data_IF_181908135981
#
_entry.id   IF_181908135981
#
_cell.length_a   1.000
_cell.length_b   1.000
_cell.length_c   1.000
_cell.angle_alpha   90.00
_cell.angle_beta   90.00
_cell.angle_gamma   90.00
#
_symmetry.space_group_name_H-M   'P 1'
#
loop_
_entity.id
_entity.type
_entity.pdbx_description
1 polymer ?
#
# COMPACT_ATOMS: atom_id res chain seq x y z
N UNK A 1 19.94 38.36 -5.46
CA UNK A 1 18.72 38.03 -4.97
C UNK A 1 19.17 36.88 -4.33
N UNK A 2 18.93 37.45 -2.90
CA UNK A 2 18.12 35.96 -2.35
C UNK A 2 16.73 36.05 -2.31
N UNK A 3 16.18 34.41 -3.05
CA UNK A 3 14.10 34.93 -2.64
C UNK A 3 14.54 34.45 -1.51
N UNK A 4 13.70 35.22 -0.70
CA UNK A 4 12.97 35.23 1.07
C UNK A 4 11.67 34.43 1.30
N UNK A 5 11.52 33.10 0.87
CA UNK A 5 9.75 32.77 0.99
C UNK A 5 9.77 32.46 2.44
N UNK A 6 8.79 33.43 3.16
CA UNK A 6 8.01 33.20 4.31
C UNK A 6 7.22 32.18 4.11
N UNK A 7 6.99 31.47 5.35
CA UNK A 7 5.16 30.97 5.43
C UNK A 7 5.14 30.72 6.60
N UNK A 8 3.86 31.11 6.54
CA UNK A 8 3.13 31.66 7.93
C UNK A 8 3.19 29.56 8.87
N UNK A 9 4.01 29.82 10.40
CA UNK A 9 3.66 28.10 10.80
C UNK A 9 2.43 27.76 11.28
N UNK A 10 1.38 28.18 11.34
CA UNK A 10 -0.58 28.09 11.33
C UNK A 10 -0.57 27.26 9.67
N UNK A 11 -0.11 27.34 8.39
CA UNK A 11 -0.26 26.87 7.52
C UNK A 11 0.36 25.51 7.01
N UNK A 12 1.46 25.11 7.79
CA UNK A 12 2.28 24.04 8.01
C UNK A 12 1.52 22.48 8.67
N UNK A 13 1.86 21.97 7.35
CA UNK A 13 0.97 20.72 7.89
C UNK A 13 1.98 20.13 8.32
N UNK A 14 3.19 19.62 7.66
CA UNK A 14 4.09 18.58 8.28
C UNK A 14 5.55 19.54 8.25
N UNK A 15 6.30 18.57 8.70
CA UNK A 15 7.49 18.49 8.04
C UNK A 15 9.14 17.53 8.83
N UNK A 16 9.07 16.97 7.54
CA UNK A 16 10.27 15.94 7.09
C UNK A 16 11.72 16.20 6.78
N UNK A 17 12.60 14.95 6.66
CA UNK A 17 14.29 15.28 6.69
C UNK A 17 14.13 14.07 5.61
N UNK A 18 14.40 14.35 4.53
CA UNK A 18 14.93 13.19 3.41
C UNK A 18 16.05 12.85 3.41
N UNK A 19 17.04 11.64 3.96
CA UNK A 19 18.49 11.80 4.54
C UNK A 19 19.39 10.73 3.06
N UNK A 20 19.63 12.05 2.16
CA UNK A 20 20.86 10.99 1.71
C UNK A 20 22.02 10.97 2.17
N UNK A 21 22.61 10.01 0.96
CA UNK A 21 24.60 9.78 1.70
C UNK A 21 25.50 10.84 2.23
N UNK A 22 24.94 12.12 1.36
CA UNK A 22 26.25 12.92 1.84
C UNK A 22 25.25 14.22 2.16
N UNK A 23 23.73 14.84 1.76
CA UNK A 23 23.32 15.59 2.38
C UNK A 23 21.98 15.46 2.35
N UNK A 24 21.29 15.94 3.05
CA UNK A 24 19.84 16.25 3.50
C UNK A 24 18.78 17.05 3.33
N UNK A 25 17.51 16.59 2.68
CA UNK A 25 16.36 17.81 2.50
C UNK A 25 15.49 18.02 3.22
N UNK A 26 15.17 19.13 3.89
CA UNK A 26 14.10 19.30 4.62
C UNK A 26 13.05 19.31 3.59
N UNK A 27 12.04 18.81 4.43
CA UNK A 27 10.83 19.27 3.44
C UNK A 27 9.80 19.98 4.22
N UNK A 28 9.28 21.19 3.69
CA UNK A 28 8.04 22.25 4.79
C UNK A 28 6.84 21.94 3.93
N UNK A 29 5.77 21.54 4.29
CA UNK A 29 4.46 21.12 3.30
C UNK A 29 3.16 22.13 4.29
N UNK A 30 3.39 23.13 3.37
CA UNK A 30 2.15 23.89 3.76
C UNK A 30 0.65 23.64 2.71
N UNK A 31 -0.44 23.40 3.51
CA UNK A 31 -1.54 23.05 3.24
C UNK A 31 -2.90 24.15 3.02
N UNK A 32 -2.09 25.19 2.95
CA UNK A 32 -2.94 26.41 3.20
C UNK A 32 -4.20 26.16 1.63
N UNK A 33 -3.64 25.49 0.45
CA UNK A 33 -4.43 24.81 -0.34
C UNK A 33 -4.09 23.16 -0.10
N UNK A 34 -5.45 22.57 0.47
CA UNK A 34 -5.71 21.45 0.69
C UNK A 34 -5.57 20.31 -0.35
N UNK A 35 -5.98 20.84 -1.76
CA UNK A 35 -5.95 20.52 -3.22
C UNK A 35 -4.14 20.26 -3.60
N UNK A 36 -3.37 21.34 -3.65
CA UNK A 36 -2.49 21.42 -4.66
C UNK A 36 -1.44 21.97 -3.07
N UNK A 37 -0.93 21.02 -2.19
CA UNK A 37 0.05 21.80 -1.17
C UNK A 37 1.16 21.98 -1.76
N UNK A 38 2.06 23.15 -0.97
CA UNK A 38 3.22 23.59 -1.43
C UNK A 38 4.54 22.83 -0.78
N UNK A 39 5.42 22.10 -1.02
CA UNK A 39 6.92 21.18 -0.75
C UNK A 39 7.78 22.91 -0.75
N UNK A 40 8.19 22.87 0.19
CA UNK A 40 9.54 23.54 0.33
C UNK A 40 9.94 22.99 0.78
N UNK A 41 11.32 23.26 -0.08
CA UNK A 41 12.47 22.31 -0.28
C UNK A 41 14.01 23.00 0.05
N UNK A 42 14.72 22.17 0.96
CA UNK A 42 16.15 23.14 1.68
C UNK A 42 16.97 22.05 1.61
N UNK A 43 17.42 21.65 -0.09
CA UNK A 43 18.89 21.21 -0.34
C UNK A 43 19.66 21.05 0.67
N UNK A 44 20.82 20.17 0.74
CA UNK A 44 22.32 20.53 0.69
C UNK A 44 22.35 20.52 2.06
N UNK A 45 21.58 20.24 2.81
CA UNK A 45 22.18 20.70 4.39
C UNK A 45 22.93 19.41 5.22
N UNK A 46 23.56 20.18 5.97
CA UNK A 46 24.04 18.60 6.69
C UNK A 46 23.09 18.01 7.26
N UNK A 47 23.81 16.84 8.31
CA UNK A 47 22.44 15.69 8.91
C UNK A 47 22.08 16.31 10.18
N UNK A 48 22.82 17.38 10.87
CA UNK A 48 22.23 17.80 12.19
C UNK A 48 21.66 19.25 12.24
N UNK A 49 22.15 19.55 10.95
CA UNK A 49 21.20 21.05 10.41
C UNK A 49 19.97 20.81 10.14
N UNK A 50 19.67 19.78 9.55
CA UNK A 50 18.19 19.86 8.62
C UNK A 50 17.74 19.26 9.72
N UNK A 51 18.27 17.93 11.01
CA UNK A 51 17.26 17.12 11.99
C UNK A 51 16.97 18.76 13.57
N UNK A 52 18.05 19.39 13.42
CA UNK A 52 17.89 20.61 14.52
C UNK A 52 16.89 21.48 13.10
N UNK A 53 16.82 21.65 12.18
CA UNK A 53 15.75 22.62 11.61
C UNK A 53 14.14 21.96 11.77
N UNK A 54 14.29 20.57 11.73
CA UNK A 54 13.33 19.82 11.57
C UNK A 54 12.70 19.35 13.43
N UNK A 55 13.07 19.69 13.93
CA UNK A 55 12.97 19.78 15.07
C UNK A 55 11.96 21.21 15.93
N UNK A 56 13.20 22.65 15.32
CA UNK A 56 12.96 23.77 15.72
C UNK A 56 11.38 23.58 15.26
N UNK A 57 11.57 23.49 13.47
CA UNK A 57 9.82 23.71 12.95
C UNK A 57 8.86 23.23 13.49
N UNK A 58 8.86 21.94 14.38
CA UNK A 58 7.91 21.30 14.55
C UNK A 58 7.51 21.31 16.52
N UNK A 59 8.46 21.99 17.00
CA UNK A 59 8.42 22.99 17.99
C UNK A 59 7.61 23.99 18.01
N UNK A 60 7.77 24.88 16.91
CA UNK A 60 6.57 25.67 16.95
C UNK A 60 5.47 25.26 16.36
N UNK A 61 5.21 24.77 15.74
CA UNK A 61 4.63 24.19 15.26
C UNK A 61 3.41 23.66 15.99
N UNK A 62 3.99 22.80 17.21
CA UNK A 62 3.47 22.27 18.18
C UNK A 62 3.08 23.39 19.52
N UNK A 63 3.66 23.76 19.54
CA UNK A 63 3.43 25.21 21.16
C UNK A 63 2.22 25.87 19.85
N UNK A 64 2.17 26.51 18.94
CA UNK A 64 1.44 27.39 18.31
C UNK A 64 -0.24 26.22 18.24
N UNK A 65 0.22 25.05 17.84
CA UNK A 65 -1.27 24.17 18.13
C UNK A 65 -2.20 24.08 19.12
N UNK A 66 -0.85 23.79 20.25
CA UNK A 66 -1.55 24.05 21.87
C UNK A 66 -1.24 24.79 22.90
N UNK A 67 -0.89 25.74 22.20
CA UNK A 67 -0.61 27.12 22.87
C UNK A 67 -0.11 27.23 24.05
N UNK A 68 1.40 26.37 23.84
CA UNK A 68 2.07 26.23 24.99
C UNK A 68 3.05 27.98 25.17
N UNK A 69 3.82 28.10 26.28
CA UNK A 69 4.15 29.45 26.77
C UNK A 69 5.34 28.84 25.97
N UNK A 70 5.86 29.88 25.14
CA UNK A 70 7.20 29.83 24.85
C UNK A 70 7.77 30.93 24.92
N UNK A 71 9.14 31.01 25.46
CA UNK A 71 10.16 32.35 26.09
C UNK A 71 9.59 33.60 24.77
N UNK A 72 10.39 35.21 24.95
CA UNK A 72 10.01 35.51 24.46
C UNK A 72 10.69 35.16 23.04
N UNK A 73 10.31 35.91 21.78
CA UNK A 73 11.37 35.49 20.53
C UNK A 73 12.57 35.90 20.07
N UNK A 74 13.19 36.93 21.30
CA UNK A 74 14.36 37.62 21.55
C UNK A 74 15.55 37.02 22.81
N UNK A 75 15.06 35.60 23.46
CA UNK A 75 15.59 34.97 23.84
C UNK A 75 16.35 34.33 23.38
N UNK A 76 17.95 33.67 24.31
CA UNK A 76 18.66 32.77 23.95
C UNK A 76 17.74 31.34 23.92
N UNK A 77 17.05 31.96 24.78
CA UNK A 77 16.79 30.43 25.23
C UNK A 77 15.17 29.82 24.12
N UNK A 78 14.38 31.01 23.53
CA UNK A 78 13.49 30.54 22.67
C UNK A 78 13.62 29.63 21.85
N UNK A 79 14.73 29.74 20.88
CA UNK A 79 15.15 28.38 20.00
C UNK A 79 15.33 27.03 20.55
N UNK A 80 15.94 26.84 22.18
CA UNK A 80 16.58 25.88 22.69
C UNK A 80 15.23 25.20 23.25
N UNK A 81 14.13 25.99 23.88
CA UNK A 81 12.68 25.68 24.37
C UNK A 81 12.20 24.64 22.90
N UNK A 82 11.83 25.99 21.70
CA UNK A 82 11.45 25.04 20.84
C UNK A 82 11.95 24.16 20.29
N UNK A 83 13.23 23.58 20.34
CA UNK A 83 13.89 22.63 19.55
C UNK A 83 13.37 21.42 20.76
N UNK A 84 13.17 21.36 21.68
CA UNK A 84 12.81 20.89 23.00
C UNK A 84 11.55 20.15 22.65
N UNK A 85 11.01 21.06 22.61
CA UNK A 85 9.52 20.82 22.76
C UNK A 85 8.94 20.12 21.71
N UNK A 86 9.76 20.64 20.16
CA UNK A 86 9.77 19.85 18.99
C UNK A 86 10.59 17.86 19.01
N UNK A 87 11.35 18.00 20.06
CA UNK A 87 12.27 17.04 20.24
C UNK A 87 10.78 15.51 21.01
N UNK A 88 10.83 16.55 21.82
CA UNK A 88 9.31 15.70 23.06
C UNK A 88 7.95 15.51 22.29
N UNK A 89 7.79 16.44 21.16
CA UNK A 89 6.42 16.51 20.44
C UNK A 89 6.78 15.36 19.36
N UNK A 90 8.18 15.47 18.65
CA UNK A 90 8.61 14.39 17.79
C UNK A 90 8.46 13.17 18.13
N UNK A 91 8.97 12.87 19.21
CA UNK A 91 8.62 11.40 19.74
C UNK A 91 7.51 10.95 20.11
N UNK A 92 6.44 11.70 20.37
CA UNK A 92 4.72 11.62 20.53
C UNK A 92 4.18 11.72 19.02
N UNK A 93 4.77 12.62 18.15
CA UNK A 93 4.65 12.58 16.67
C UNK A 93 5.08 11.29 15.89
N UNK A 94 6.09 11.17 16.18
CA UNK A 94 6.52 9.41 15.83
C UNK A 94 5.75 8.17 16.05
N UNK A 95 5.38 8.35 17.31
CA UNK A 95 4.72 7.37 18.27
C UNK A 95 3.10 7.58 17.43
N UNK A 96 2.92 8.78 17.32
CA UNK A 96 1.31 9.45 16.50
C UNK A 96 1.18 8.85 15.25
N UNK A 97 2.80 9.01 14.45
CA UNK A 97 2.93 8.53 13.01
C UNK A 97 3.12 7.38 12.78
N UNK A 98 3.30 6.45 13.77
CA UNK A 98 3.41 4.82 14.04
C UNK A 98 2.20 4.39 13.91
N UNK A 99 1.08 5.06 14.87
CA UNK A 99 -0.39 4.84 14.83
C UNK A 99 -1.10 5.97 14.10
N UNK A 100 -0.80 6.68 13.28
CA UNK A 100 -1.21 7.53 12.20
C UNK A 100 -0.80 7.20 10.94
N UNK A 101 0.11 6.26 10.53
CA UNK A 101 0.50 5.41 9.52
C UNK A 101 0.00 3.89 10.68
N UNK A 102 -1.68 4.22 10.35
CA UNK A 102 -1.98 3.12 10.67
C UNK A 102 -1.91 1.88 9.52
N UNK A 103 -0.45 0.95 10.03
CA UNK A 103 0.18 0.25 9.05
C UNK A 103 -0.96 -0.67 8.37
N UNK A 104 -1.26 -0.54 7.24
CA UNK A 104 -2.30 -0.26 6.27
C UNK A 104 -2.36 -2.45 6.90
N UNK A 105 -3.05 -2.60 7.37
CA UNK A 105 -2.92 -4.20 8.64
C UNK A 105 -3.17 -5.01 7.17
N UNK A 106 -2.02 -5.28 6.93
CA UNK A 106 -1.84 -7.04 6.07
C UNK A 106 -2.88 -7.45 5.31
N UNK A 107 -3.05 -5.71 4.51
CA UNK A 107 -3.70 -5.82 2.92
C UNK A 107 -2.77 -7.36 2.00
N UNK A 108 -2.96 -7.94 1.90
CA UNK A 108 -2.10 -8.86 0.93
C UNK A 108 -3.34 -9.11 -0.64
N UNK A 109 -4.13 -8.29 -0.46
CA UNK A 109 -5.23 -8.61 -1.49
C UNK A 109 -4.29 -7.79 -3.10
N UNK A 110 -3.17 -7.03 -2.94
CA UNK A 110 -2.43 -6.82 -4.17
C UNK A 110 -2.12 -7.83 -4.27
N UNK A 111 -1.60 -9.16 -3.67
CA UNK A 111 -0.81 -10.33 -3.93
C UNK A 111 -1.79 -11.37 -4.90
N UNK A 112 -3.04 -11.15 -4.52
CA UNK A 112 -4.10 -12.30 -4.86
C UNK A 112 -4.68 -11.88 -6.19
N UNK A 113 -5.17 -10.14 -6.10
CA UNK A 113 -4.69 -9.40 -7.41
C UNK A 113 -3.92 -9.68 -8.86
N UNK A 114 -2.69 -9.78 -8.24
CA UNK A 114 -1.35 -10.18 -8.87
C UNK A 114 -1.67 -11.79 -9.65
N UNK A 115 -1.62 -12.63 -8.59
CA UNK A 115 -2.09 -13.92 -9.08
C UNK A 115 -3.54 -14.51 -9.69
N UNK A 116 -4.43 -13.29 -9.46
CA UNK A 116 -5.84 -13.64 -10.86
C UNK A 116 -5.24 -12.97 -11.62
N UNK A 117 -4.32 -12.14 -12.15
CA UNK A 117 -4.03 -11.33 -13.24
C UNK A 117 -3.45 -12.38 -13.88
N UNK A 118 -2.09 -12.60 -13.17
CA UNK A 118 -1.07 -13.92 -14.65
C UNK A 118 -2.36 -15.25 -14.82
N UNK A 119 -2.87 -15.75 -13.69
CA UNK A 119 -4.08 -16.71 -14.09
C UNK A 119 -4.47 -16.30 -15.34
N UNK A 120 -5.00 -15.28 -15.24
CA UNK A 120 -5.92 -14.61 -16.60
C UNK A 120 -5.14 -14.68 -17.85
N UNK A 121 -3.71 -14.05 -18.03
CA UNK A 121 -2.73 -14.13 -18.41
C UNK A 121 -2.59 -15.80 -19.31
N UNK A 122 -2.05 -16.65 -17.97
CA UNK A 122 -1.96 -18.12 -18.55
C UNK A 122 -3.33 -18.36 -19.62
N UNK A 123 -4.68 -18.48 -19.03
CA UNK A 123 -5.54 -18.86 -19.50
C UNK A 123 -5.82 -18.41 -21.25
N UNK A 124 -5.74 -17.04 -21.07
CA UNK A 124 -5.67 -16.84 -22.52
C UNK A 124 -4.70 -16.65 -23.41
N UNK A 125 -3.36 -16.89 -23.07
CA UNK A 125 -2.49 -17.54 -23.86
C UNK A 125 -2.52 -19.32 -23.91
N UNK A 126 -3.03 -19.55 -23.36
CA UNK A 126 -3.21 -21.05 -23.52
C UNK A 126 -4.67 -21.62 -24.80
N UNK A 127 -5.25 -20.70 -24.27
CA UNK A 127 -6.73 -20.79 -25.31
C UNK A 127 -6.81 -21.45 -26.82
N UNK A 128 -5.95 -20.84 -27.52
CA UNK A 128 -5.68 -20.93 -28.41
C UNK A 128 -5.33 -22.56 -29.06
N UNK A 129 -4.09 -22.77 -27.89
CA UNK A 129 -3.82 -24.02 -28.01
C UNK A 129 -4.11 -25.51 -27.84
N UNK A 130 -5.28 -25.17 -26.50
CA UNK A 130 -6.29 -26.41 -25.71
C UNK A 130 -7.61 -26.10 -25.96
N UNK A 131 -8.14 -25.30 -27.23
CA UNK A 131 -9.68 -25.05 -27.34
C UNK A 131 -10.07 -26.56 -27.40
N UNK A 132 -9.47 -27.16 -28.38
CA UNK A 132 -10.14 -28.61 -28.85
C UNK A 132 -10.58 -29.27 -27.06
N UNK A 133 -9.59 -29.18 -25.92
CA UNK A 133 -9.76 -30.04 -24.89
C UNK A 133 -10.53 -29.32 -24.01
N UNK A 134 -11.27 -28.23 -23.83
CA UNK A 134 -12.13 -27.76 -23.35
C UNK A 134 -14.01 -28.36 -23.03
N UNK A 135 -13.75 -28.77 -21.78
CA UNK A 135 -15.27 -29.18 -21.48
C UNK A 135 -16.50 -28.08 -21.86
N UNK A 136 -16.02 -26.87 -21.86
CA UNK A 136 -16.82 -25.59 -22.14
C UNK A 136 -16.84 -24.95 -23.47
N UNK A 137 -17.76 -24.35 -23.68
CA UNK A 137 -17.24 -23.60 -25.13
C UNK A 137 -16.73 -22.33 -25.24
N UNK A 138 -15.71 -22.33 -26.04
CA UNK A 138 -14.29 -20.95 -26.09
C UNK A 138 -15.09 -19.90 -25.83
N UNK A 139 -16.43 -19.15 -25.78
CA UNK A 139 -17.19 -18.18 -25.65
C UNK A 139 -17.46 -18.02 -24.63
N UNK A 140 -17.68 -19.11 -23.54
CA UNK A 140 -17.57 -19.21 -22.05
C UNK A 140 -16.37 -18.71 -21.41
N UNK A 141 -15.51 -19.75 -22.01
CA UNK A 141 -14.06 -19.70 -21.59
C UNK A 141 -13.68 -18.22 -21.31
N UNK A 142 -13.49 -17.74 -22.84
CA UNK A 142 -13.41 -16.16 -22.75
C UNK A 142 -14.13 -15.20 -21.78
N UNK A 143 -15.24 -15.58 -21.77
CA UNK A 143 -15.70 -14.68 -20.53
C UNK A 143 -15.54 -14.89 -19.51
N UNK A 144 -14.76 -16.32 -18.92
CA UNK A 144 -14.89 -16.35 -17.33
C UNK A 144 -12.91 -15.96 -17.45
N UNK A 145 -12.40 -15.88 -18.57
CA UNK A 145 -11.23 -15.30 -18.70
C UNK A 145 -11.26 -13.52 -18.31
N UNK A 146 -12.00 -13.01 -19.42
CA UNK A 146 -12.36 -11.66 -18.83
C UNK A 146 -13.00 -11.12 -17.51
N UNK A 147 -13.55 -11.81 -16.86
CA UNK A 147 -14.69 -12.11 -15.75
C UNK A 147 -13.78 -12.10 -14.51
N UNK A 148 -12.78 -12.95 -15.04
CA UNK A 148 -11.52 -13.00 -13.73
C UNK A 148 -10.37 -12.05 -13.74
N UNK A 149 -10.09 -11.61 -15.06
CA UNK A 149 -9.24 -10.12 -14.81
C UNK A 149 -10.43 -8.62 -14.49
N UNK A 150 -11.37 -9.05 -14.71
CA UNK A 150 -11.92 -7.80 -14.37
C UNK A 150 -12.10 -7.87 -12.57
N UNK A 151 -12.26 -8.86 -12.45
CA UNK A 151 -12.29 -9.41 -10.65
C UNK A 151 -11.30 -8.86 -10.11
N UNK A 152 -9.83 -9.03 -10.68
CA UNK A 152 -8.37 -8.76 -10.27
C UNK A 152 -8.40 -6.93 -10.28
N UNK A 153 -9.37 -6.51 -11.34
CA UNK A 153 -9.10 -4.43 -11.24
C UNK A 153 -10.46 -4.07 -10.38
N UNK A 154 -11.26 -5.08 -10.13
CA UNK A 154 -12.48 -4.45 -9.07
C UNK A 154 -11.93 -4.40 -7.92
N UNK A 155 -10.89 -5.72 -7.35
CA UNK A 155 -10.69 -5.42 -5.80
C UNK A 155 -10.30 -4.34 -5.09
N UNK A 156 -11.19 -3.72 -4.41
CA UNK A 156 -10.82 -2.49 -3.49
C UNK A 156 -10.50 -3.08 -2.46
N UNK A 157 -9.63 -2.74 -1.61
CA UNK A 157 -8.68 -2.90 -0.22
C UNK A 157 -10.12 -2.91 0.71
N UNK A 158 -11.11 -1.70 0.46
CA UNK A 158 -11.79 -0.69 1.62
C UNK A 158 -13.49 -1.87 1.83
N UNK A 159 -13.50 -3.01 1.27
CA UNK A 159 -15.05 -3.47 1.03
C UNK A 159 -14.79 -5.34 1.40
N UNK A 160 -15.02 -6.12 2.63
CA UNK A 160 -14.92 -6.96 3.32
C UNK A 160 -16.23 -8.09 1.98
N UNK A 161 -17.43 -7.88 1.66
CA UNK A 161 -17.85 -8.65 0.52
C UNK A 161 -16.94 -8.97 -0.63
N UNK A 162 -15.94 -8.39 -0.79
CA UNK A 162 -15.33 -8.68 -1.97
C UNK A 162 -14.68 -9.34 -2.21
N UNK A 163 -13.57 -9.65 -0.67
CA UNK A 163 -12.76 -10.50 -0.20
C UNK A 163 -13.26 -11.93 0.24
N UNK A 164 -14.66 -11.54 0.11
CA UNK A 164 -15.48 -13.03 0.99
C UNK A 164 -15.25 -13.91 -0.47
N UNK A 165 -15.89 -13.09 -1.39
CA UNK A 165 -16.40 -13.68 -3.00
C UNK A 165 -15.04 -14.14 -3.60
N UNK A 166 -13.83 -13.42 -3.43
CA UNK A 166 -12.62 -14.02 -3.93
C UNK A 166 -12.31 -15.00 -3.51
N UNK A 167 -12.02 -15.41 -1.97
CA UNK A 167 -11.96 -16.52 -1.46
C UNK A 167 -12.83 -17.63 -2.03
N UNK A 168 -13.94 -17.33 -2.19
CA UNK A 168 -14.97 -18.51 -2.73
C UNK A 168 -14.69 -18.70 -4.38
N UNK A 169 -14.30 -17.87 -5.58
CA UNK A 169 -14.03 -17.59 -6.46
C UNK A 169 -12.95 -18.93 -7.02
N UNK A 170 -11.45 -18.31 -5.44
CA UNK A 170 -10.34 -19.32 -5.73
C UNK A 170 -10.04 -20.78 -5.59
N UNK A 171 -11.24 -21.07 -4.40
CA UNK A 171 -11.26 -22.33 -4.20
C UNK A 171 -12.29 -22.93 -4.86
N UNK A 172 -13.21 -22.56 -5.62
CA UNK A 172 -14.23 -22.99 -6.96
C UNK A 172 -13.38 -23.04 -8.23
N UNK A 173 -12.49 -22.53 -8.56
CA UNK A 173 -11.28 -22.55 -9.57
C UNK A 173 -10.35 -23.94 -8.85
N UNK A 174 -9.92 -23.56 -7.91
CA UNK A 174 -8.60 -24.31 -7.64
C UNK A 174 -9.34 -25.91 -7.65
N UNK A 175 -10.01 -26.12 -7.72
CA UNK A 175 -11.04 -27.39 -7.48
C UNK A 175 -10.74 -27.77 -8.79
N UNK A 176 -11.63 -27.15 -9.93
CA UNK A 176 -11.71 -27.06 -11.40
C UNK A 176 -10.30 -27.51 -11.63
N UNK A 177 -9.28 -26.85 -11.98
CA UNK A 177 -8.09 -27.24 -12.45
C UNK A 177 -7.44 -28.52 -11.52
N UNK A 178 -7.15 -28.57 -10.56
CA UNK A 178 -6.90 -29.50 -10.08
C UNK A 178 -7.45 -31.02 -10.68
N UNK A 179 -8.94 -31.04 -10.58
CA UNK A 179 -9.77 -31.96 -10.89
C UNK A 179 -9.49 -32.38 -12.50
N UNK A 180 -9.24 -31.50 -12.83
CA UNK A 180 -8.69 -31.59 -14.80
C UNK A 180 -7.32 -31.60 -14.83
N UNK A 181 -6.20 -31.40 -14.37
CA UNK A 181 -5.00 -31.78 -14.36
C UNK A 181 -4.79 -33.06 -13.86
N UNK A 182 -5.78 -33.46 -12.89
CA UNK A 182 -5.41 -35.16 -12.17
C UNK A 182 -6.43 -36.35 -13.41
N UNK A 183 -7.38 -35.84 -14.18
CA UNK A 183 -7.78 -36.28 -15.40
C UNK A 183 -6.95 -36.97 -16.14
N UNK A 184 -6.08 -35.76 -16.82
CA UNK A 184 -5.62 -35.60 -17.82
C UNK A 184 -4.32 -36.39 -17.60
N UNK A 185 -3.64 -36.37 -16.17
CA UNK A 185 -2.69 -37.40 -15.60
C UNK A 185 -2.97 -38.33 -15.37
N UNK A 186 -4.08 -38.93 -15.20
CA UNK A 186 -4.33 -40.95 -14.83
C UNK A 186 -4.87 -41.09 -16.03
N UNK A 187 -5.47 -40.42 -17.14
CA UNK A 187 -5.63 -41.10 -18.59
C UNK A 187 -4.39 -41.09 -19.72
N UNK A 188 -2.96 -40.10 -18.94
CA UNK A 188 -1.86 -40.20 -19.64
C UNK A 188 -2.24 -39.29 -21.06
N UNK A 189 -3.36 -38.57 -21.44
CA UNK A 189 -3.42 -37.93 -22.94
C UNK A 189 -3.29 -36.40 -22.12
N UNK A 190 -2.62 -35.98 -23.30
CA UNK A 190 -2.35 -34.75 -23.31
C UNK A 190 -1.64 -34.05 -21.88
N UNK A 191 -0.09 -34.24 -21.75
CA UNK A 191 0.69 -34.45 -20.34
C UNK A 191 0.73 -32.62 -19.73
N UNK A 192 1.13 -31.87 -21.17
CA UNK A 192 1.17 -30.67 -21.76
C UNK A 192 0.32 -29.88 -21.18
N UNK A 193 -0.86 -30.16 -21.25
CA UNK A 193 -2.29 -29.81 -20.69
C UNK A 193 -2.55 -29.79 -19.25
N UNK A 194 -2.06 -31.03 -19.05
CA UNK A 194 -2.47 -31.26 -17.11
C UNK A 194 -1.32 -30.20 -16.20
N UNK A 195 -0.01 -30.49 -17.37
CA UNK A 195 0.90 -29.70 -16.51
C UNK A 195 0.76 -27.70 -16.25
N UNK A 196 -0.08 -27.84 -17.38
CA UNK A 196 -0.84 -26.56 -17.22
C UNK A 196 -1.99 -26.13 -16.45
N UNK A 197 -3.10 -27.00 -16.39
CA UNK A 197 -3.89 -26.87 -15.10
C UNK A 197 -3.63 -26.92 -14.02
N UNK A 198 -2.32 -27.96 -13.88
CA UNK A 198 -1.75 -28.25 -12.36
C UNK A 198 -1.17 -27.13 -11.87
N UNK A 199 -0.42 -25.71 -12.99
CA UNK A 199 0.16 -24.57 -12.83
C UNK A 199 -0.71 -23.94 -12.08
N UNK A 200 -1.79 -23.66 -13.34
CA UNK A 200 -3.31 -22.94 -12.25
C UNK A 200 -3.84 -23.48 -11.42
N UNK A 201 -3.75 -24.50 -11.06
CA UNK A 201 -4.26 -25.09 -9.79
C UNK A 201 -3.40 -24.26 -8.42
N UNK A 202 -2.31 -24.79 -8.55
CA UNK A 202 -1.03 -24.18 -7.50
C UNK A 202 -1.28 -22.39 -7.63
N UNK A 203 -1.44 -21.97 -8.31
CA UNK A 203 -1.95 -20.45 -8.41
C UNK A 203 -2.95 -19.94 -7.62
N UNK A 204 -3.93 -20.80 -7.56
CA UNK A 204 -5.35 -20.59 -7.12
C UNK A 204 -4.81 -21.25 -5.27
N UNK A 205 -4.55 -22.37 -5.17
CA UNK A 205 -4.43 -22.70 -3.55
C UNK A 205 -3.02 -21.59 -3.26
N UNK A 206 -2.25 -20.77 -3.94
CA UNK A 206 -1.84 -19.98 -3.42
C UNK A 206 -2.77 -18.45 -2.96
N UNK A 207 -3.59 -18.30 -4.26
CA UNK A 207 -4.24 -17.09 -4.11
C UNK A 207 -5.45 -17.51 -2.69
N UNK A 208 -6.08 -18.77 -2.62
CA UNK A 208 -6.76 -19.25 -1.11
C UNK A 208 -6.21 -18.80 0.16
N UNK A 209 -4.99 -18.62 0.16
CA UNK A 209 -4.00 -18.62 1.40
C UNK A 209 -4.01 -17.32 1.59
N UNK A 210 -3.85 -16.25 0.70
CA UNK A 210 -3.49 -14.92 0.67
C UNK A 210 -5.49 -14.34 1.08
N UNK A 211 -5.58 -14.97 0.10
CA UNK A 211 -7.59 -14.27 0.29
C UNK A 211 -7.97 -14.74 1.69
N UNK A 212 -7.68 -15.83 2.01
CA UNK A 212 -8.63 -16.22 3.84
C UNK A 212 -7.19 -15.25 4.87
N UNK A 213 -6.50 -15.18 4.51
CA UNK A 213 -5.62 -14.29 5.67
C UNK A 213 -6.01 -12.98 5.62
N UNK A 214 -6.42 -12.76 4.25
CA UNK A 214 -7.01 -10.77 3.94
C UNK A 214 -8.12 -10.93 4.60
N UNK A 215 -8.90 -12.00 4.66
CA UNK A 215 -10.85 -12.02 4.90
C UNK A 215 -10.89 -12.14 6.72
N UNK A 216 -9.59 -12.79 7.33
CA UNK A 216 -9.12 -12.97 8.53
C UNK A 216 -8.93 -11.55 9.53
N UNK A 217 -7.98 -10.54 8.26
CA UNK A 217 -7.71 -9.02 8.63
C UNK A 217 -9.16 -8.19 8.72
N UNK A 218 -9.57 -8.31 8.25
CA UNK A 218 -10.97 -7.77 8.38
C UNK A 218 -12.23 -8.12 9.33
N UNK A 219 -11.81 -9.25 9.83
CA UNK A 219 -12.82 -10.26 10.82
C UNK A 219 -12.23 -9.58 12.06
N UNK A 220 -10.64 -9.67 12.57
CA UNK A 220 -10.01 -8.88 13.80
C UNK A 220 -10.47 -7.61 14.38
N UNK A 221 -10.54 -6.57 12.75
CA UNK A 221 -11.14 -5.34 13.05
C UNK A 221 -12.47 -4.91 12.91
N UNK A 222 -13.56 -5.69 12.78
CA UNK A 222 -14.91 -5.38 13.20
C UNK A 222 -14.56 -5.95 14.62
N UNK A 223 -14.24 -6.63 15.20
CA UNK A 223 -14.93 -6.85 17.14
C UNK A 223 -13.61 -6.30 17.92
N UNK A 224 -12.87 -4.95 17.69
CA UNK A 224 -12.39 -3.62 17.99
C UNK A 224 -13.16 -2.43 17.79
#
# INVERSE_FOLDING_TARGET
MQDISSVLIENISHVDVSTGILTCTLHIIDSSNYRNPIDIQAHNLRHTDALRARKLIQGLITTRKHNLPLPNPGSPDYLKEAEKIGEEGGENILDRILESQEKIPHYYGDVTRLLFFIAGIIMLIGLPFFYALLVVPVSVSILVILGLVLLAGVINPRHFPVAAVESFISVALFLFFENTAMNYFISGENIIYAILNQTLAIIFFITIYYSIKTVRGFLHRKNN
#
